data_IF_568473142008
#
_entry.id   IF_568473142008
#
_cell.length_a   1.000
_cell.length_b   1.000
_cell.length_c   1.000
_cell.angle_alpha   90.00
_cell.angle_beta   90.00
_cell.angle_gamma   90.00
#
_symmetry.space_group_name_H-M   'P 1'
#
loop_
_entity.id
_entity.type
_entity.pdbx_description
1 polymer ?
#
# COMPACT_ATOMS: atom_id res chain seq x y z
N UNK A 1 13.77 7.19 -3.57
CA UNK A 1 14.04 5.66 -4.18
C UNK A 1 14.39 4.33 -2.78
N UNK A 2 15.14 4.96 -1.54
CA UNK A 2 15.46 4.08 -0.79
C UNK A 2 13.88 3.15 -0.21
N UNK A 3 13.18 4.48 0.22
CA UNK A 3 12.02 4.00 0.29
C UNK A 3 10.92 2.96 -0.49
N UNK A 4 11.24 3.17 -1.76
CA UNK A 4 10.67 2.10 -2.51
C UNK A 4 11.25 0.82 -2.73
N UNK A 5 12.20 0.73 -2.35
CA UNK A 5 13.19 -0.56 -2.40
C UNK A 5 12.86 -1.07 -0.89
N UNK A 6 12.92 -0.52 0.16
CA UNK A 6 11.90 -1.18 1.30
C UNK A 6 10.41 -1.66 1.05
N UNK A 7 9.78 -0.92 0.68
CA UNK A 7 8.63 -1.25 0.19
C UNK A 7 8.42 -3.07 -0.55
N UNK A 8 9.46 -2.41 -1.82
CA UNK A 8 9.82 -3.80 -2.90
C UNK A 8 10.01 -5.28 -1.63
N UNK A 9 11.02 -5.30 -1.13
CA UNK A 9 11.30 -5.97 -0.23
C UNK A 9 10.16 -6.64 0.99
N UNK A 10 9.60 -5.58 1.58
CA UNK A 10 8.63 -6.05 2.35
C UNK A 10 7.57 -6.73 1.19
N UNK A 11 6.84 -5.84 0.48
CA UNK A 11 6.17 -7.18 -0.91
C UNK A 11 6.25 -8.37 -1.27
N UNK A 12 7.91 -8.30 -1.17
CA UNK A 12 8.26 -9.90 -1.39
C UNK A 12 8.16 -10.62 -0.19
N UNK A 13 8.68 -10.21 1.07
CA UNK A 13 8.33 -10.73 1.96
C UNK A 13 6.94 -11.56 2.54
N UNK A 14 6.18 -10.89 1.86
CA UNK A 14 4.44 -11.06 2.31
C UNK A 14 3.59 -11.66 1.36
N UNK A 15 4.25 -12.05 0.19
CA UNK A 15 3.73 -12.31 -1.04
C UNK A 15 3.19 -11.36 -1.79
N UNK A 16 3.19 -10.60 -1.35
CA UNK A 16 2.43 -9.08 -2.44
C UNK A 16 2.44 -9.05 -3.46
N UNK A 17 2.19 -8.68 -4.58
CA UNK A 17 2.13 -8.96 -6.17
C UNK A 17 1.54 -7.38 -6.65
N UNK A 18 0.85 -7.17 -6.10
CA UNK A 18 1.10 -5.42 -6.52
C UNK A 18 0.72 -4.73 -5.31
N UNK A 19 0.87 -2.91 -5.34
CA UNK A 19 0.65 -2.02 -4.41
C UNK A 19 0.20 -1.19 -5.07
N UNK A 20 -1.00 -0.31 -4.87
CA UNK A 20 -1.92 0.60 -5.50
C UNK A 20 -1.64 2.07 -4.27
N UNK A 21 -1.17 3.14 -5.05
CA UNK A 21 -2.00 4.61 -3.63
C UNK A 21 -3.20 4.74 -4.45
N UNK A 22 -4.26 4.85 -3.64
CA UNK A 22 -5.49 5.72 -4.40
C UNK A 22 -5.73 7.08 -3.39
N UNK A 23 -7.00 7.47 -3.82
CA UNK A 23 -7.46 8.30 -2.51
C UNK A 23 -7.51 9.65 -3.17
N UNK A 24 -7.74 10.16 -1.86
CA UNK A 24 -7.19 11.93 -2.09
C UNK A 24 -5.67 12.63 -1.77
N UNK A 25 -5.16 11.40 -1.27
CA UNK A 25 -3.55 11.44 -0.70
C UNK A 25 -2.15 10.76 -1.59
N UNK A 26 -3.06 10.10 -2.74
CA UNK A 26 -2.28 9.01 -3.68
C UNK A 26 -0.94 9.72 -4.12
N UNK A 27 -1.15 11.20 -4.76
CA UNK A 27 0.23 11.59 -5.42
C UNK A 27 0.95 11.90 -4.38
N UNK A 28 0.85 12.55 -3.40
CA UNK A 28 1.60 13.25 -2.55
C UNK A 28 2.39 12.10 -1.73
N UNK A 29 1.39 10.78 -1.27
CA UNK A 29 2.15 9.35 -1.35
C UNK A 29 3.41 8.86 -2.08
N UNK A 30 3.13 9.40 -3.42
CA UNK A 30 3.71 8.55 -4.81
C UNK A 30 5.29 10.27 -4.80
N UNK A 31 4.96 10.84 -4.40
CA UNK A 31 6.59 11.63 -4.05
C UNK A 31 6.83 11.60 -3.20
N UNK A 32 5.92 11.34 -2.08
CA UNK A 32 7.20 10.97 -0.70
C UNK A 32 8.12 9.48 -1.06
N UNK A 33 7.12 8.11 -1.71
CA UNK A 33 8.31 7.22 -1.70
C UNK A 33 9.22 7.65 -2.71
N UNK A 34 9.35 8.56 -3.50
CA UNK A 34 10.48 9.08 -4.63
C UNK A 34 11.74 9.57 -3.64
N UNK A 35 11.17 10.17 -2.36
CA UNK A 35 11.74 10.98 -1.52
C UNK A 35 12.06 12.39 -1.77
N UNK A 36 10.80 13.13 -2.57
CA UNK A 36 10.79 14.15 -2.71
C UNK A 36 10.01 15.56 -1.55
N UNK A 37 10.23 16.25 -1.44
CA UNK A 37 9.74 17.14 -0.59
C UNK A 37 8.39 17.29 -0.51
N UNK A 38 7.47 16.35 0.82
CA UNK A 38 5.81 16.60 0.57
C UNK A 38 5.68 17.30 1.95
N UNK A 39 4.89 18.12 1.89
CA UNK A 39 4.18 18.85 3.04
C UNK A 39 3.09 18.17 3.73
N UNK A 40 3.31 17.68 4.77
CA UNK A 40 1.84 17.26 5.29
C UNK A 40 1.06 18.46 5.83
N UNK A 41 0.13 18.94 5.24
CA UNK A 41 -0.57 19.94 5.66
C UNK A 41 -1.82 19.57 6.23
N UNK A 42 -2.63 18.48 6.24
CA UNK A 42 -3.39 17.48 6.54
C UNK A 42 -3.25 16.55 7.57
N UNK A 43 -2.87 16.07 8.76
CA UNK A 43 -2.78 15.21 10.00
C UNK A 43 -3.71 14.35 9.80
N UNK A 44 -5.22 14.64 9.36
CA UNK A 44 -5.97 13.69 9.49
C UNK A 44 -6.36 12.88 8.07
N UNK A 45 -5.61 13.49 6.99
CA UNK A 45 -5.86 12.21 5.58
C UNK A 45 -4.40 11.44 6.02
N UNK A 46 -5.65 10.39 5.62
CA UNK A 46 -4.96 8.67 5.60
C UNK A 46 -3.97 9.12 3.87
N UNK A 47 -3.37 7.89 3.65
CA UNK A 47 -3.07 7.62 2.73
C UNK A 47 -3.87 6.09 2.41
N UNK A 48 -4.57 5.75 1.59
CA UNK A 48 -5.27 4.62 1.40
C UNK A 48 -4.01 3.91 0.19
N UNK A 49 -3.98 2.91 0.43
CA UNK A 49 -3.34 1.96 -0.08
C UNK A 49 -3.24 0.35 -0.43
N UNK A 50 -3.79 0.00 -1.53
CA UNK A 50 -4.12 -1.20 -2.01
C UNK A 50 -3.03 -2.51 -2.41
N UNK A 51 -3.09 -3.45 -1.83
CA UNK A 51 -2.45 -4.88 -1.69
C UNK A 51 -3.16 -5.91 -2.52
N UNK A 52 -2.55 -6.56 -3.47
CA UNK A 52 -2.78 -7.28 -4.22
C UNK A 52 -1.76 -8.43 -3.85
N UNK A 53 -2.12 -10.00 -3.80
CA UNK A 53 -1.45 -10.67 -3.50
C UNK A 53 -1.30 -12.00 -4.86
N UNK A 54 -0.04 -12.12 -4.54
CA UNK A 54 0.28 -13.42 -5.79
C UNK A 54 -0.80 -14.64 -5.61
N UNK A 55 -0.82 -15.15 -4.29
CA UNK A 55 -1.08 -16.23 -3.60
C UNK A 55 -2.65 -16.23 -3.62
N UNK A 56 -3.44 -17.06 -3.66
CA UNK A 56 -5.03 -16.91 -2.56
C UNK A 56 -4.46 -16.26 -1.41
N UNK A 57 -5.01 -15.87 -0.62
CA UNK A 57 -4.92 -14.73 0.63
C UNK A 57 -5.92 -16.21 1.95
N UNK A 58 -4.71 -16.27 3.02
CA UNK A 58 -5.27 -17.28 3.46
C UNK A 58 -6.73 -17.23 4.63
N UNK A 59 -7.32 -18.22 4.80
CA UNK A 59 -8.42 -18.58 5.68
C UNK A 59 -9.26 -17.56 6.76
N UNK A 60 -10.25 -16.86 6.37
CA UNK A 60 -10.50 -15.69 7.20
C UNK A 60 -10.12 -15.50 8.55
N UNK A 61 -10.31 -16.49 9.49
CA UNK A 61 -9.34 -16.69 10.35
C UNK A 61 -7.97 -16.81 10.70
N UNK A 62 -6.86 -16.20 10.01
CA UNK A 62 -5.68 -15.64 9.98
C UNK A 62 -5.48 -14.48 9.09
N UNK A 63 -6.66 -14.06 8.37
CA UNK A 63 -6.01 -12.74 8.14
C UNK A 63 -6.26 -11.49 8.45
N UNK A 64 -6.31 -11.55 9.92
CA UNK A 64 -6.29 -10.37 10.71
C UNK A 64 -4.60 -10.51 11.22
N UNK A 65 -3.43 -11.66 11.26
CA UNK A 65 -2.47 -11.75 11.20
C UNK A 65 -1.77 -10.80 10.40
N UNK A 66 -1.96 -11.64 8.88
CA UNK A 66 -1.33 -11.01 8.28
C UNK A 66 -1.31 -9.50 7.36
N UNK A 67 -2.64 -8.86 8.00
CA UNK A 67 -2.74 -7.77 7.85
C UNK A 67 -1.95 -6.89 9.03
N UNK A 68 -2.22 -7.19 10.21
CA UNK A 68 -1.43 -6.71 11.14
C UNK A 68 -0.10 -6.76 11.07
N UNK A 69 0.39 -7.49 10.47
CA UNK A 69 2.11 -7.15 9.81
C UNK A 69 2.03 -6.69 9.24
N UNK A 70 1.40 -6.82 7.66
CA UNK A 70 1.93 -5.90 6.51
C UNK A 70 1.41 -4.41 6.99
N UNK A 71 0.67 -4.15 7.78
CA UNK A 71 0.32 -3.25 8.32
C UNK A 71 1.53 -1.83 9.29
N UNK A 72 1.78 -2.72 10.14
CA UNK A 72 2.96 -2.32 11.03
C UNK A 72 4.18 -2.34 10.15
N UNK A 73 4.76 -2.57 9.08
CA UNK A 73 5.99 -2.70 8.20
C UNK A 73 5.53 -1.24 7.78
N UNK A 74 4.24 -1.38 6.63
CA UNK A 74 3.70 -0.35 5.63
C UNK A 74 3.71 1.08 6.52
N UNK A 75 3.62 1.20 7.82
CA UNK A 75 2.78 2.19 8.81
C UNK A 75 4.49 2.86 9.44
N UNK A 76 5.68 2.09 8.79
CA UNK A 76 7.12 2.81 9.07
C UNK A 76 7.45 3.20 7.54
N UNK A 77 7.19 2.76 6.77
CA UNK A 77 7.54 3.20 5.34
C UNK A 77 6.77 4.63 5.04
N UNK A 78 5.44 4.61 5.35
CA UNK A 78 4.78 5.40 4.93
C UNK A 78 4.36 7.15 5.44
N UNK A 79 4.62 6.76 7.55
CA UNK A 79 5.40 7.77 7.98
C UNK A 79 6.16 8.91 7.54
N UNK A 80 5.27 9.83 7.72
CA UNK A 80 4.41 10.68 8.27
C UNK A 80 3.10 10.59 7.96
N UNK A 81 2.37 10.07 7.27
CA UNK A 81 1.16 9.97 6.63
C UNK A 81 1.09 8.89 7.40
N UNK A 82 -0.86 8.99 8.20
CA UNK A 82 -1.14 7.84 8.45
C UNK A 82 -1.94 6.96 7.63
N UNK A 83 -1.93 5.26 7.70
CA UNK A 83 -2.13 4.97 6.77
C UNK A 83 -3.50 3.88 6.50
N UNK A 84 -4.33 3.43 6.08
CA UNK A 84 -5.50 2.99 5.53
C UNK A 84 -4.72 1.92 4.38
N UNK A 85 -5.04 0.64 5.27
CA UNK A 85 -4.85 -0.50 4.10
C UNK A 85 -5.88 -1.35 3.84
N UNK A 86 -5.62 -1.64 2.61
CA UNK A 86 -6.92 -2.55 2.02
C UNK A 86 -6.36 -3.27 1.15
N UNK A 87 -6.43 -4.95 1.42
CA UNK A 87 -6.77 -6.19 0.42
C UNK A 87 -7.58 -6.21 -0.46
N UNK A 88 -7.14 -5.95 -1.35
CA UNK A 88 -8.11 -5.16 -2.89
C UNK A 88 -8.96 -6.70 -3.26
N UNK A 89 -8.55 -7.91 -3.34
CA UNK A 89 -8.69 -9.17 -3.24
C UNK A 89 -10.29 -9.35 -2.17
N UNK A 90 -10.65 -8.91 -1.16
CA UNK A 90 -11.17 -8.78 -0.26
C UNK A 90 -12.65 -7.84 -0.63
N UNK A 91 -12.18 -6.87 -1.26
CA UNK A 91 -12.82 -5.43 -1.08
C UNK A 91 -14.04 -5.58 -2.64
N UNK A 92 -14.93 -4.34 -1.84
CA UNK A 92 -15.95 -3.85 -2.77
C UNK A 92 -15.91 -3.73 -4.56
N UNK A 93 -15.62 -3.88 -5.39
CA UNK A 93 -15.77 -3.58 -6.36
C UNK A 93 -15.06 -2.02 -6.70
N UNK A 94 -15.58 -0.94 -6.12
CA UNK A 94 -15.33 0.16 -6.21
C UNK A 94 -13.94 0.21 -5.59
N UNK A 95 -13.30 0.41 -4.64
CA UNK A 95 -12.49 0.26 -4.25
C UNK A 95 -11.28 -0.39 -4.96
N UNK A 96 -11.57 -1.39 -5.45
CA UNK A 96 -10.57 -1.69 -6.74
C UNK A 96 -10.31 -1.07 -7.69
N UNK A 97 -11.74 -0.43 -8.65
CA UNK A 97 -12.29 0.54 -9.54
C UNK A 97 -11.23 1.73 -9.26
N UNK A 98 -11.42 2.07 -7.55
CA UNK A 98 -10.39 3.26 -7.70
C UNK A 98 -8.97 3.56 -7.42
N UNK A 99 -8.54 1.74 -6.79
CA UNK A 99 -7.24 1.39 -7.06
C UNK A 99 -6.34 1.94 -8.85
N UNK A 100 -7.38 1.07 -9.30
CA UNK A 100 -6.38 1.24 -10.78
C UNK A 100 -7.02 2.77 -11.31
N UNK A 101 -7.28 4.02 -10.57
CA UNK A 101 -7.06 5.00 -10.80
C UNK A 101 -5.80 5.86 -10.60
N UNK A 102 -5.45 5.42 -9.74
CA UNK A 102 -4.25 5.40 -8.68
C UNK A 102 -2.83 5.24 -9.39
N UNK A 103 -2.18 5.28 -8.51
CA UNK A 103 -0.94 4.38 -9.30
C UNK A 103 0.06 3.35 -8.81
N UNK A 104 0.45 2.18 -9.34
CA UNK A 104 0.62 1.12 -9.19
C UNK A 104 2.31 1.42 -8.71
N UNK A 105 2.98 1.47 -7.53
CA UNK A 105 3.99 1.87 -6.74
C UNK A 105 4.79 0.76 -6.39
N UNK A 106 4.35 -0.84 -6.83
CA UNK A 106 5.14 -1.97 -6.76
C UNK A 106 4.48 -2.95 -7.54
N UNK A 107 4.94 -3.64 -8.22
CA UNK A 107 4.59 -4.47 -9.00
C UNK A 107 6.06 -6.07 -8.97
N UNK A 108 5.44 -6.97 -8.66
CA UNK A 108 6.09 -7.96 -8.89
C UNK A 108 6.69 -8.46 -9.76
N UNK A 109 6.48 -8.32 -11.14
CA UNK A 109 7.10 -8.55 -12.15
C UNK A 109 7.48 -7.33 -12.99
N UNK A 110 7.41 -6.53 -12.80
CA UNK A 110 8.35 -5.03 -12.98
C UNK A 110 9.90 -5.59 -12.86
N UNK A 111 10.71 -5.71 -13.21
CA UNK A 111 11.96 -5.69 -13.16
C UNK A 111 12.77 -4.39 -13.27
#
# INVERSE_FOLDING_TARGET
>A
MQKLRDLGAVCQNYGIALVYLYGSKAEEGLRYLRGEEVRIDDKLADIDVGVVFKEPLPPPGERYKLYSNIFNEFEEIFRPLPLDLVFLEEGHSVFQVEALKGYCVYSMDEV
#
